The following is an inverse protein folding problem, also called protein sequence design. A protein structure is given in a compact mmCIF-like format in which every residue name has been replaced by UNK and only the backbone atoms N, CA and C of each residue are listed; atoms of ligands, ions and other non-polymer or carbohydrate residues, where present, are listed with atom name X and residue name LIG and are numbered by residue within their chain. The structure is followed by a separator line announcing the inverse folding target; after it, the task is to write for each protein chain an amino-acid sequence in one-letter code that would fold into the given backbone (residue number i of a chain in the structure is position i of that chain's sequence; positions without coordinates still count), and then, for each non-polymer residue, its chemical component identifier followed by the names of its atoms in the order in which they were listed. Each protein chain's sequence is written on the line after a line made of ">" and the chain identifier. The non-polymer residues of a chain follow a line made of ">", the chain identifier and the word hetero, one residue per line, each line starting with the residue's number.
data_IF_044558792687
#
_entry.id   IF_044558792687
#
_cell.length_a   1.000
_cell.length_b   1.000
_cell.length_c   1.000
_cell.angle_alpha   90.00
_cell.angle_beta   90.00
_cell.angle_gamma   90.00
#
_symmetry.space_group_name_H-M   'P 1'
#
loop_
_entity.id
_entity.type
_entity.pdbx_description
1 polymer ?
#
# COMPACT_ATOMS: atom_id res chain seq x y z
N UNK A 1 12.92 -64.45 13.01
CA UNK A 1 11.88 -63.13 12.19
C UNK A 1 11.09 -62.08 13.35
N UNK A 2 11.05 -61.27 12.83
CA UNK A 2 10.23 -59.99 13.65
C UNK A 2 9.21 -60.75 14.00
N UNK A 3 8.97 -60.53 15.15
CA UNK A 3 7.41 -60.38 15.64
C UNK A 3 6.56 -59.47 15.17
N UNK A 4 5.14 -60.40 15.34
CA UNK A 4 4.13 -59.26 14.95
C UNK A 4 4.20 -57.96 15.64
N UNK A 5 4.44 -58.11 16.78
CA UNK A 5 4.83 -56.60 17.94
C UNK A 5 5.87 -56.17 17.67
N UNK A 6 6.79 -56.41 16.89
CA UNK A 6 7.98 -55.42 16.33
C UNK A 6 7.32 -54.41 14.90
N UNK A 7 6.92 -55.36 14.42
CA UNK A 7 6.32 -55.02 12.95
C UNK A 7 5.43 -53.93 13.21
N UNK A 8 4.48 -54.10 14.09
CA UNK A 8 3.08 -53.23 14.68
C UNK A 8 4.14 -51.86 15.05
N UNK A 9 4.74 -52.11 16.31
CA UNK A 9 5.47 -50.98 17.11
C UNK A 9 6.58 -50.18 15.54
N UNK A 10 7.04 -50.99 14.55
CA UNK A 10 7.56 -49.86 13.19
C UNK A 10 6.56 -48.91 12.66
N UNK A 11 5.12 -49.79 12.60
CA UNK A 11 4.26 -49.09 12.21
C UNK A 11 3.95 -48.41 12.60
N UNK A 12 3.57 -47.93 14.04
CA UNK A 12 3.31 -47.12 15.09
C UNK A 12 4.26 -45.81 14.41
N UNK A 13 5.49 -46.07 14.86
CA UNK A 13 6.21 -44.82 14.77
C UNK A 13 6.67 -44.39 13.85
N UNK A 14 6.34 -44.97 11.93
CA UNK A 14 6.07 -44.37 11.02
C UNK A 14 5.17 -43.56 10.79
N UNK A 15 3.72 -44.01 11.68
CA UNK A 15 2.50 -42.77 11.79
C UNK A 15 2.92 -41.62 12.48
N UNK A 16 3.75 -41.66 13.67
CA UNK A 16 3.82 -40.56 14.18
C UNK A 16 5.18 -39.99 13.38
N UNK A 17 5.69 -40.21 12.84
CA UNK A 17 7.29 -39.45 12.32
C UNK A 17 5.95 -38.37 11.28
N UNK A 18 5.19 -39.39 10.44
CA UNK A 18 4.40 -38.50 9.25
C UNK A 18 3.97 -37.77 10.13
N UNK A 19 3.10 -37.96 11.20
CA UNK A 19 2.11 -36.68 12.26
C UNK A 19 3.23 -35.53 12.26
N UNK A 20 3.81 -35.98 13.26
CA UNK A 20 4.85 -34.93 13.44
C UNK A 20 5.64 -34.04 11.93
N UNK A 21 5.56 -34.59 10.91
CA UNK A 21 6.16 -34.56 9.74
C UNK A 21 4.82 -32.74 8.83
N UNK A 22 4.08 -33.75 9.11
CA UNK A 22 2.50 -32.95 8.46
C UNK A 22 2.33 -31.37 9.89
N UNK A 23 2.67 -31.60 11.12
CA UNK A 23 2.74 -30.44 11.91
C UNK A 23 3.37 -29.76 11.68
N UNK A 24 4.72 -30.27 11.39
CA UNK A 24 5.89 -29.22 11.29
C UNK A 24 5.82 -28.48 9.84
N UNK A 25 5.05 -28.72 8.70
CA UNK A 25 4.94 -28.29 7.32
C UNK A 25 3.68 -27.64 7.55
N UNK A 26 2.77 -27.29 8.44
CA UNK A 26 1.46 -26.55 8.67
C UNK A 26 2.40 -25.37 9.76
N UNK A 27 3.26 -25.37 10.50
CA UNK A 27 4.14 -24.42 11.20
C UNK A 27 4.67 -23.49 10.10
N UNK A 28 5.73 -24.54 9.35
CA UNK A 28 6.68 -23.46 8.83
C UNK A 28 5.26 -22.54 7.77
N UNK A 29 4.67 -23.38 6.98
CA UNK A 29 3.49 -22.15 5.93
C UNK A 29 3.14 -21.59 7.12
N UNK A 30 2.41 -21.70 8.11
CA UNK A 30 1.86 -20.42 9.12
C UNK A 30 2.87 -19.75 9.08
N UNK A 31 4.30 -19.56 9.70
CA UNK A 31 5.14 -18.21 10.06
C UNK A 31 5.27 -17.88 8.16
N UNK A 32 5.65 -18.46 7.53
CA UNK A 32 5.64 -17.50 5.82
C UNK A 32 4.58 -16.83 5.89
N UNK A 33 3.22 -17.42 6.13
CA UNK A 33 2.35 -16.70 6.10
C UNK A 33 2.44 -15.19 6.67
N UNK A 34 2.51 -15.62 8.37
CA UNK A 34 2.80 -14.66 9.04
C UNK A 34 3.82 -13.24 8.45
N UNK A 35 4.81 -13.61 7.94
CA UNK A 35 5.92 -12.71 7.64
C UNK A 35 5.50 -12.14 6.65
N UNK A 36 5.24 -12.84 5.55
CA UNK A 36 4.58 -11.97 4.50
C UNK A 36 3.56 -10.92 4.71
N UNK A 37 2.81 -10.99 5.47
CA UNK A 37 1.69 -10.11 6.09
C UNK A 37 2.39 -8.47 6.79
N UNK A 38 3.62 -9.18 7.53
CA UNK A 38 4.53 -8.45 8.08
C UNK A 38 5.25 -7.69 7.48
N UNK A 39 5.69 -8.30 6.10
CA UNK A 39 6.66 -7.23 5.21
C UNK A 39 6.01 -6.59 4.50
N UNK A 40 4.21 -7.14 3.91
CA UNK A 40 3.23 -6.15 3.25
C UNK A 40 2.63 -4.97 3.94
N UNK A 41 2.60 -5.24 5.20
CA UNK A 41 2.53 -3.98 6.27
C UNK A 41 4.06 -2.86 6.16
N UNK A 42 4.72 -2.92 6.74
CA UNK A 42 6.06 -2.36 6.69
C UNK A 42 6.04 -1.75 5.16
N UNK A 43 6.35 -2.74 3.82
CA UNK A 43 5.96 -2.04 2.55
C UNK A 43 5.03 -0.53 2.77
N UNK A 44 3.90 -0.91 2.89
CA UNK A 44 2.84 0.20 3.02
C UNK A 44 2.84 1.09 4.17
N UNK A 45 3.60 0.69 5.10
CA UNK A 45 3.90 2.26 5.94
C UNK A 45 5.23 2.91 6.25
N UNK A 46 6.53 2.35 4.57
CA UNK A 46 7.31 3.18 4.34
C UNK A 46 7.52 3.34 2.60
N UNK A 47 6.88 2.42 2.12
CA UNK A 47 7.18 2.84 0.60
C UNK A 47 5.96 3.62 0.15
N UNK A 48 4.85 2.62 0.59
CA UNK A 48 3.18 3.71 0.31
C UNK A 48 3.07 5.05 0.92
N UNK A 49 3.45 5.24 1.86
CA UNK A 49 3.68 6.96 2.47
C UNK A 49 4.69 7.64 1.14
N UNK A 50 5.35 6.91 0.95
CA UNK A 50 6.58 8.37 0.36
C UNK A 50 6.25 8.25 -1.28
N UNK A 51 5.37 7.38 -1.63
CA UNK A 51 4.76 7.35 -3.18
C UNK A 51 3.82 8.11 -2.68
N UNK A 52 2.45 7.91 -2.12
CA UNK A 52 1.69 8.92 -1.77
C UNK A 52 2.16 10.56 -1.64
N UNK A 53 3.31 10.82 -0.60
CA UNK A 53 3.64 12.21 -0.62
C UNK A 53 4.24 12.70 -1.76
N UNK A 54 5.26 12.00 -2.59
CA UNK A 54 5.72 12.03 -3.70
C UNK A 54 4.71 12.59 -4.70
N UNK A 55 3.49 11.82 -4.77
CA UNK A 55 2.38 12.17 -5.51
C UNK A 55 1.98 13.72 -5.36
N UNK A 56 1.25 13.80 -4.03
CA UNK A 56 0.72 14.93 -3.67
C UNK A 56 1.89 16.03 -3.92
N UNK A 57 3.14 16.48 -3.97
CA UNK A 57 4.03 16.92 -3.79
C UNK A 57 4.16 17.66 -5.20
N UNK A 58 4.30 16.67 -6.06
CA UNK A 58 3.97 16.60 -7.61
C UNK A 58 2.53 17.36 -8.12
N UNK A 59 1.80 17.09 -7.47
CA UNK A 59 0.57 17.61 -7.71
C UNK A 59 0.62 19.44 -7.45
N UNK A 60 1.23 19.60 -5.91
CA UNK A 60 1.44 20.49 -5.46
C UNK A 60 2.71 21.76 -6.41
N UNK A 61 3.39 20.87 -7.05
CA UNK A 61 4.29 21.60 -7.87
C UNK A 61 3.54 22.07 -9.38
N UNK A 62 2.39 21.32 -9.96
CA UNK A 62 1.94 21.00 -10.76
C UNK A 62 0.95 22.76 -10.81
N UNK A 63 0.07 22.66 -9.58
CA UNK A 63 -0.98 23.77 -9.19
C UNK A 63 -0.10 24.71 -9.10
N UNK A 64 0.85 24.96 -8.45
CA UNK A 64 1.48 26.35 -8.27
C UNK A 64 2.26 27.15 -9.92
N UNK A 65 2.69 26.06 -10.53
CA UNK A 65 3.07 26.46 -11.80
C UNK A 65 1.79 26.89 -12.39
N UNK A 66 0.88 25.94 -12.58
CA UNK A 66 -0.77 26.92 -13.19
C UNK A 66 -0.68 28.05 -12.94
N UNK A 67 -0.77 28.15 -11.61
CA UNK A 67 -1.25 29.70 -10.88
C UNK A 67 -0.12 30.73 -11.65
N UNK A 68 1.19 30.66 -11.15
CA UNK A 68 2.16 31.20 -11.79
C UNK A 68 1.59 31.64 -13.50
N UNK A 69 1.12 30.62 -14.47
CA UNK A 69 1.01 30.91 -15.54
C UNK A 69 -0.27 31.42 -16.02
N UNK A 70 -1.32 31.95 -15.09
CA UNK A 70 -2.65 32.58 -15.39
C UNK A 70 -2.70 33.45 -14.34
N UNK A 71 -1.72 33.53 -13.43
CA UNK A 71 -1.43 35.38 -12.97
C UNK A 71 -0.50 36.31 -14.07
N UNK A 72 0.40 35.66 -14.73
CA UNK A 72 1.33 36.12 -15.59
C UNK A 72 0.59 36.13 -16.91
N UNK A 73 -0.88 35.41 -17.55
CA UNK A 73 -1.62 36.05 -18.73
C UNK A 73 -2.09 37.16 -17.91
N UNK A 74 -2.28 37.25 -17.00
CA UNK A 74 -3.72 37.92 -16.59
C UNK A 74 -2.82 39.41 -16.44
N UNK A 75 -1.80 39.97 -15.71
CA UNK A 75 -0.87 40.78 -15.92
C UNK A 75 -0.60 41.12 -16.85
N UNK A 76 -0.07 40.24 -18.48
CA UNK A 76 -0.07 40.73 -19.51
C UNK A 76 -0.80 41.27 -20.28
N UNK A 77 -2.02 40.45 -20.01
CA UNK A 77 -3.17 41.35 -20.77
C UNK A 77 -3.97 42.48 -19.86
N UNK A 78 -3.20 42.94 -18.67
CA UNK A 78 -3.66 44.08 -18.07
C UNK A 78 -5.21 43.80 -17.41
N UNK A 79 -4.93 42.65 -17.71
CA UNK A 79 -6.10 41.87 -16.64
C UNK A 79 -6.38 42.36 -15.21
N UNK A 80 -7.51 42.39 -14.23
CA UNK A 80 -7.64 42.84 -12.77
C UNK A 80 -7.26 41.49 -12.17
N UNK A 81 -6.02 41.14 -11.50
CA UNK A 81 -5.94 39.88 -10.87
C UNK A 81 -6.99 39.94 -9.57
N UNK A 82 -7.43 38.94 -9.41
CA UNK A 82 -8.45 38.55 -8.70
C UNK A 82 -8.08 36.97 -8.52
N UNK A 83 -7.33 37.12 -7.36
CA UNK A 83 -6.41 35.51 -6.99
C UNK A 83 -7.76 34.62 -6.34
N UNK A 84 -9.37 35.26 -5.78
CA UNK A 84 -9.84 34.03 -5.88
C UNK A 84 -10.77 33.41 -6.89
N UNK A 85 -10.71 34.04 -7.75
CA UNK A 85 -11.24 33.49 -9.45
C UNK A 85 -9.79 32.66 -9.95
N UNK A 86 -8.22 33.39 -9.69
CA UNK A 86 -7.23 32.11 -10.06
C UNK A 86 -7.78 31.05 -8.90
N UNK A 87 -7.56 31.21 -7.77
CA UNK A 87 -8.02 29.72 -6.85
C UNK A 87 -9.29 29.11 -7.61
N UNK A 88 -10.16 28.93 -7.93
CA UNK A 88 -11.50 28.55 -8.48
C UNK A 88 -11.42 28.31 -9.93
N UNK A 89 -10.45 28.34 -10.55
CA UNK A 89 -9.92 27.94 -11.97
C UNK A 89 -9.40 27.08 -11.53
N UNK A 90 -8.12 27.06 -10.49
CA UNK A 90 -7.50 25.94 -10.40
C UNK A 90 -8.19 24.80 -9.57
N UNK A 91 -8.91 25.20 -9.07
CA UNK A 91 -9.94 24.06 -8.19
C UNK A 91 -10.69 23.03 -8.72
N UNK A 92 -11.42 24.11 -10.20
CA UNK A 92 -12.14 23.00 -11.43
C UNK A 92 -10.91 22.12 -12.18
N UNK A 93 -9.73 23.16 -12.29
CA UNK A 93 -8.39 22.14 -13.30
C UNK A 93 -7.91 21.05 -12.77
N UNK A 94 -8.33 20.87 -11.13
CA UNK A 94 -7.29 20.12 -10.59
C UNK A 94 -8.06 19.54 -9.73
N UNK A 95 -9.18 18.96 -10.34
CA UNK A 95 -10.43 17.96 -9.66
C UNK A 95 -10.06 16.86 -9.70
N UNK A 96 -9.58 16.38 -10.86
CA UNK A 96 -9.23 14.99 -10.84
C UNK A 96 -8.22 14.79 -10.00
N UNK A 97 -6.88 15.69 -10.06
CA UNK A 97 -6.05 15.25 -9.27
C UNK A 97 -6.55 15.31 -7.68
N UNK A 98 -7.21 15.84 -6.71
CA UNK A 98 -7.69 15.68 -5.78
C UNK A 98 -8.68 14.64 -5.20
N UNK A 99 -9.01 14.66 -6.18
CA UNK A 99 -10.01 13.03 -6.52
C UNK A 99 -9.13 11.86 -6.33
N UNK A 100 -7.85 11.65 -6.88
CA UNK A 100 -7.02 10.57 -7.14
C UNK A 100 -6.34 10.74 -5.21
N UNK A 101 -5.57 11.84 -5.17
CA UNK A 101 -5.10 11.95 -4.20
C UNK A 101 -5.92 11.21 -2.68
N UNK A 102 -7.26 12.07 -2.61
CA UNK A 102 -8.25 11.39 -1.56
C UNK A 102 -8.68 9.65 -1.86
N UNK A 103 -8.21 8.96 -2.78
CA UNK A 103 -8.35 8.08 -3.24
C UNK A 103 -7.05 6.58 -2.83
N UNK A 104 -6.15 7.09 -3.03
CA UNK A 104 -4.74 6.83 -2.61
C UNK A 104 -4.26 6.65 -1.31
N UNK A 105 -5.04 7.94 -0.46
CA UNK A 105 -4.76 8.22 0.75
C UNK A 105 -5.41 7.42 1.44
N UNK A 106 -6.85 7.45 1.26
CA UNK A 106 -8.21 6.39 1.52
C UNK A 106 -7.15 4.65 1.40
N UNK A 107 -6.90 4.32 0.56
CA UNK A 107 -6.45 2.79 -0.40
C UNK A 107 -5.16 2.75 0.94
N UNK A 108 -4.47 3.51 1.81
CA UNK A 108 -3.19 3.38 1.98
C UNK A 108 -3.45 2.99 3.44
N UNK A 109 -4.76 4.22 3.96
CA UNK A 109 -5.38 3.86 5.46
C UNK A 109 -5.92 2.21 5.06
N UNK A 110 -6.30 2.07 4.56
CA UNK A 110 -7.38 0.64 4.54
C UNK A 110 -6.10 -0.50 4.51
N UNK A 111 -5.00 -0.35 3.71
CA UNK A 111 -4.19 -1.26 3.95
C UNK A 111 -3.30 -1.65 5.19
N UNK A 112 -2.96 -0.22 5.92
CA UNK A 112 -2.34 0.23 7.15
C UNK A 112 -3.42 -0.55 7.78
N UNK A 113 -4.75 -0.57 8.11
CA UNK A 113 -5.54 -0.68 9.21
C UNK A 113 -6.01 -2.57 9.49
N UNK A 114 -5.44 -3.50 7.68
CA UNK A 114 -6.27 -4.61 7.62
C UNK A 114 -4.73 -5.32 8.36
N UNK A 115 -4.58 -5.65 9.32
CA UNK A 115 -3.46 -6.29 10.03
C UNK A 115 -4.42 -7.67 10.75
#
# INVERSE_FOLDING_TARGET
>A
MPTKAKFDATQNKIAELRKNLAELIFEVDKNIFHESKYLEKEYMEKIGQLEFQSFKTQCDILRIRRKTEIVKELIDNNRVLDLEFVEKILDIDFEENKATLQEQENLLKLALTQT
#
